data_IF_276932873036
#
_entry.id   IF_276932873036
#
_cell.length_a   1.000
_cell.length_b   1.000
_cell.length_c   1.000
_cell.angle_alpha   90.00
_cell.angle_beta   90.00
_cell.angle_gamma   90.00
#
_symmetry.space_group_name_H-M   'P 1'
#
loop_
_entity.id
_entity.type
_entity.pdbx_description
1 polymer ?
#
# COMPACT_ATOMS: atom_id res chain seq x y z
N UNK A 1 -9.69 -3.57 5.87
CA UNK A 1 -8.88 -2.60 5.13
C UNK A 1 -8.09 -1.43 5.75
N UNK A 2 -6.43 -1.14 5.63
CA UNK A 2 -6.06 -0.59 5.98
C UNK A 2 -5.51 0.54 5.37
N UNK A 3 -5.46 1.69 5.69
CA UNK A 3 -5.25 2.74 4.20
C UNK A 3 -3.74 3.40 5.09
N UNK A 4 -2.42 2.99 4.53
CA UNK A 4 -1.27 3.50 4.94
C UNK A 4 -1.09 4.77 4.37
N UNK A 5 -1.52 5.98 4.97
CA UNK A 5 -1.56 7.31 4.48
C UNK A 5 -0.06 7.38 5.23
N UNK A 6 1.16 7.91 3.94
CA UNK A 6 2.52 7.53 4.24
C UNK A 6 3.61 8.73 3.46
N UNK A 7 4.05 9.59 3.95
CA UNK A 7 5.44 10.38 3.14
C UNK A 7 5.90 9.21 2.73
N UNK A 8 6.49 9.53 1.06
CA UNK A 8 7.07 8.32 0.73
C UNK A 8 8.87 8.59 1.24
N UNK A 9 9.39 9.82 1.81
CA UNK A 9 10.64 9.58 2.26
C UNK A 9 10.96 8.64 3.67
N UNK A 10 10.02 8.45 4.26
CA UNK A 10 9.71 8.08 5.70
C UNK A 10 9.56 6.02 4.85
N UNK A 11 10.13 5.63 3.74
CA UNK A 11 10.19 4.04 3.41
C UNK A 11 8.71 3.68 4.04
N UNK A 12 7.43 4.01 3.53
CA UNK A 12 6.24 3.27 3.96
C UNK A 12 6.90 1.84 3.52
N UNK A 13 7.13 1.34 2.13
CA UNK A 13 7.09 0.24 1.34
C UNK A 13 7.53 -0.35 2.15
N UNK A 14 9.13 -0.61 3.44
CA UNK A 14 9.28 -1.60 4.33
C UNK A 14 8.16 -2.32 4.93
N UNK A 15 6.85 -1.49 5.65
CA UNK A 15 6.01 -1.94 6.33
C UNK A 15 5.26 -3.00 5.51
N UNK A 16 4.97 -2.37 4.04
CA UNK A 16 4.18 -3.60 3.42
C UNK A 16 4.94 -4.58 2.80
N UNK A 17 6.28 -4.29 2.74
CA UNK A 17 7.17 -5.60 2.82
C UNK A 17 6.95 -6.76 4.05
N UNK A 18 6.68 -5.92 5.25
CA UNK A 18 6.96 -7.06 6.24
C UNK A 18 5.48 -7.44 6.44
N UNK A 19 4.18 -7.19 6.34
CA UNK A 19 3.26 -7.34 6.04
C UNK A 19 3.11 -8.40 4.83
N UNK A 20 3.80 -8.25 3.85
CA UNK A 20 3.06 -9.26 2.69
C UNK A 20 4.35 -10.55 3.32
N UNK A 21 5.83 -10.17 3.51
CA UNK A 21 6.26 -11.41 4.35
C UNK A 21 5.41 -12.53 5.66
N UNK A 22 4.11 -11.48 6.18
CA UNK A 22 4.00 -12.52 7.38
C UNK A 22 3.19 -13.57 7.10
N UNK A 23 1.82 -13.27 6.16
CA UNK A 23 1.03 -14.63 5.53
C UNK A 23 1.32 -14.83 3.97
N UNK A 24 0.35 -15.80 3.45
CA UNK A 24 0.37 -15.56 2.08
C UNK A 24 -0.45 -14.04 1.74
N UNK A 25 0.60 -13.54 0.38
CA UNK A 25 -0.11 -12.69 0.31
C UNK A 25 -0.33 -11.82 -0.75
N UNK A 26 -0.90 -11.49 -1.92
CA UNK A 26 -1.06 -10.62 -3.14
C UNK A 26 -1.03 -8.92 -2.99
N UNK A 27 0.23 -9.08 -4.22
CA UNK A 27 1.27 -8.00 -4.22
C UNK A 27 1.05 -7.01 -5.06
N UNK A 28 0.04 -6.07 -5.43
CA UNK A 28 -0.20 -5.29 -6.66
C UNK A 28 1.22 -3.82 -6.21
N UNK A 29 1.92 -4.23 -7.56
CA UNK A 29 3.33 -3.59 -7.61
C UNK A 29 2.69 -2.49 -8.91
N UNK A 30 2.98 -1.51 -9.07
CA UNK A 30 2.49 -0.27 -9.55
C UNK A 30 3.80 0.93 -10.18
N UNK A 31 4.35 0.88 -9.37
CA UNK A 31 5.68 2.00 -9.26
C UNK A 31 6.75 1.28 -9.53
N UNK A 32 7.11 -0.09 -9.26
CA UNK A 32 8.52 -1.04 -9.57
C UNK A 32 8.13 -2.44 -9.89
N UNK A 33 9.43 -2.50 -10.32
CA UNK A 33 8.91 -4.27 -11.46
C UNK A 33 9.10 -5.19 -9.77
N UNK A 34 8.39 -6.35 -10.31
CA UNK A 34 8.65 -7.28 -8.83
C UNK A 34 9.80 -7.35 -8.61
N UNK A 35 10.58 -7.48 -9.44
CA UNK A 35 11.74 -8.25 -9.24
C UNK A 35 12.79 -7.41 -8.06
N UNK A 36 12.64 -5.79 -8.02
CA UNK A 36 13.17 -5.20 -7.44
C UNK A 36 12.99 -4.66 -5.92
N UNK A 37 11.03 -4.79 -6.36
CA UNK A 37 11.08 -5.02 -4.45
C UNK A 37 11.17 -6.90 -3.94
N UNK A 38 11.26 -7.72 -4.87
CA UNK A 38 11.99 -8.91 -4.55
C UNK A 38 13.17 -8.51 -4.05
N UNK A 39 14.33 -8.14 -4.47
CA UNK A 39 15.52 -8.18 -4.16
C UNK A 39 15.70 -6.94 -2.65
N UNK A 40 14.57 -5.88 -2.81
CA UNK A 40 14.65 -5.11 -1.71
C UNK A 40 14.34 -5.94 -0.25
N UNK A 41 13.22 -6.89 -0.41
CA UNK A 41 12.56 -7.74 1.07
C UNK A 41 13.92 -8.32 1.39
N UNK A 42 14.53 -9.13 0.52
CA UNK A 42 15.85 -10.25 0.68
C UNK A 42 16.93 -8.74 0.90
N UNK A 43 16.76 -7.60 1.10
CA UNK A 43 17.87 -6.98 1.59
C UNK A 43 17.48 -6.61 3.28
N UNK A 44 16.24 -6.53 3.30
CA UNK A 44 15.42 -6.73 4.92
C UNK A 44 15.53 -7.81 5.83
N UNK A 45 15.99 -9.02 5.37
CA UNK A 45 16.00 -10.27 5.59
C UNK A 45 14.71 -10.73 6.00
N UNK A 46 13.44 -10.44 5.44
CA UNK A 46 12.44 -10.94 5.08
C UNK A 46 12.36 -12.21 4.20
N UNK A 47 11.18 -13.11 4.56
CA UNK A 47 10.45 -14.23 3.88
C UNK A 47 10.00 -13.83 2.58
N UNK A 48 10.30 -14.51 1.53
CA UNK A 48 9.53 -13.93 0.24
C UNK A 48 8.65 -14.83 -0.55
N UNK A 49 9.01 -16.01 0.24
CA UNK A 49 7.76 -17.25 -0.53
C UNK A 49 6.38 -17.41 -0.21
N UNK A 50 6.32 -16.68 0.76
CA UNK A 50 4.57 -16.34 0.51
C UNK A 50 3.86 -14.89 -0.31
N UNK A 51 4.86 -14.38 -0.87
CA UNK A 51 4.53 -13.24 -1.78
C UNK A 51 4.04 -13.61 -3.25
N UNK A 52 2.94 -13.47 -3.47
CA UNK A 52 2.44 -13.83 -5.10
C UNK A 52 2.35 -12.20 -5.55
N UNK A 53 3.10 -11.57 -6.43
CA UNK A 53 3.31 -10.86 -7.24
C UNK A 53 2.33 -10.42 -8.15
N UNK A 54 1.52 -9.48 -8.08
CA UNK A 54 0.39 -8.72 -9.43
C UNK A 54 1.34 -7.74 -9.95
N UNK A 55 1.80 -7.78 -11.10
CA UNK A 55 2.44 -6.94 -11.98
C UNK A 55 2.13 -6.09 -12.93
N UNK A 56 1.60 -5.17 -12.14
CA UNK A 56 0.90 -3.36 -12.83
C UNK A 56 1.30 -2.43 -13.31
N UNK A 57 2.90 -2.75 -12.61
CA UNK A 57 3.43 -1.95 -13.40
C UNK A 57 3.93 -2.58 -15.23
N UNK A 58 4.53 -3.51 -14.73
CA UNK A 58 4.34 -4.04 -16.60
C UNK A 58 3.22 -3.81 -17.71
N UNK A 59 2.32 -4.21 -16.78
CA UNK A 59 0.92 -4.34 -17.38
C UNK A 59 0.67 -2.83 -18.22
N UNK A 60 0.90 -1.90 -17.37
CA UNK A 60 0.80 -0.58 -17.51
C UNK A 60 1.99 0.43 -18.29
N UNK A 61 2.86 0.04 -17.74
CA UNK A 61 4.15 0.67 -18.60
C UNK A 61 4.86 -0.37 -19.34
N UNK A 62 4.50 -1.41 -19.99
CA UNK A 62 5.67 -2.14 -21.04
C UNK A 62 4.48 -2.55 -22.09
N UNK A 63 4.85 -2.66 -23.10
CA UNK A 63 4.76 -3.34 -24.14
C UNK A 63 4.96 -4.68 -23.99
N UNK A 64 4.16 -5.69 -25.20
CA UNK A 64 4.72 -7.33 -24.94
C UNK A 64 5.90 -7.27 -25.31
N UNK A 65 6.78 -6.37 -26.21
CA UNK A 65 8.34 -6.44 -26.27
C UNK A 65 9.04 -5.72 -25.74
N UNK A 66 8.86 -5.26 -24.19
CA UNK A 66 9.02 -4.55 -23.14
C UNK A 66 9.74 -3.29 -23.27
N UNK A 67 8.96 -2.77 -24.65
CA UNK A 67 9.54 -1.51 -24.20
C UNK A 67 8.55 -0.21 -23.55
N UNK A 68 8.76 0.66 -23.38
CA UNK A 68 7.89 1.61 -22.81
C UNK A 68 6.84 2.16 -23.25
N UNK A 69 5.55 2.81 -22.98
CA UNK A 69 4.62 3.13 -23.58
C UNK A 69 4.16 4.31 -23.04
N UNK A 70 4.43 5.83 -23.68
CA UNK A 70 4.59 6.60 -23.01
C UNK A 70 2.60 7.56 -23.25
N UNK A 71 1.84 7.06 -24.48
CA UNK A 71 0.72 7.53 -24.50
C UNK A 71 -0.26 6.24 -25.29
N UNK A 72 -1.34 6.07 -24.47
CA UNK A 72 -2.14 4.99 -24.49
C UNK A 72 -3.46 5.68 -23.31
N UNK A 73 -4.52 6.10 -24.53
CA UNK A 73 -5.62 6.73 -23.33
C UNK A 73 -6.61 5.69 -23.28
N UNK A 74 -6.23 4.44 -23.11
CA UNK A 74 -7.58 2.87 -23.15
C UNK A 74 -6.62 2.59 -21.81
N UNK A 75 -5.23 2.98 -21.50
CA UNK A 75 -4.72 1.60 -20.67
C UNK A 75 -5.41 1.92 -19.50
N UNK A 76 -5.58 3.61 -18.81
CA UNK A 76 -5.59 3.77 -17.71
C UNK A 76 -7.39 3.26 -17.21
N UNK A 77 -8.62 3.10 -18.16
CA UNK A 77 -9.40 2.13 -17.62
C UNK A 77 -8.99 0.61 -17.31
N UNK A 78 -8.36 -0.23 -18.79
CA UNK A 78 -7.90 -1.32 -19.09
C UNK A 78 -7.11 -2.00 -18.12
N UNK A 79 -6.47 -1.05 -17.03
CA UNK A 79 -6.01 -1.51 -15.87
C UNK A 79 -6.79 -1.95 -14.81
N UNK A 80 -7.98 -1.08 -14.96
CA UNK A 80 -9.13 -1.55 -13.74
C UNK A 80 -9.47 -3.14 -14.14
N UNK A 81 -9.91 -2.98 -15.15
CA UNK A 81 -10.51 -4.12 -15.69
C UNK A 81 -9.28 -5.85 -15.04
N UNK A 82 -7.74 -5.00 -15.72
CA UNK A 82 -7.08 -6.19 -15.15
C UNK A 82 -6.99 -6.15 -13.34
N UNK A 83 -7.54 -5.15 -12.96
CA UNK A 83 -7.30 -5.06 -11.18
C UNK A 83 -8.55 -5.95 -10.66
N UNK A 84 -9.78 -5.79 -11.90
CA UNK A 84 -10.87 -6.91 -11.13
C UNK A 84 -10.60 -8.13 -11.40
N UNK A 85 -10.10 -8.24 -12.86
CA UNK A 85 -9.95 -10.01 -12.95
C UNK A 85 -8.96 -10.28 -11.66
N UNK A 86 -7.89 -10.05 -11.34
CA UNK A 86 -6.92 -10.55 -10.05
C UNK A 86 -7.58 -10.58 -9.07
N UNK A 87 -8.17 -9.59 -8.71
CA UNK A 87 -8.79 -9.50 -7.31
C UNK A 87 -10.08 -10.09 -7.10
N UNK A 88 -10.43 -10.78 -8.52
CA UNK A 88 -11.70 -11.67 -8.23
C UNK A 88 -11.13 -13.41 -8.35
N UNK A 89 -9.94 -13.60 -8.76
CA UNK A 89 -9.37 -14.72 -8.99
C UNK A 89 -8.47 -14.85 -7.63
N UNK A 90 -8.61 -13.98 -6.93
CA UNK A 90 -8.45 -14.49 -5.04
C UNK A 90 -9.39 -15.67 -4.20
N UNK A 91 -8.77 -16.46 -4.19
CA UNK A 91 -9.78 -17.34 -3.23
C UNK A 91 -9.29 -17.95 -1.97
N UNK A 92 -7.85 -17.52 -1.88
CA UNK A 92 -7.10 -17.75 -0.23
C UNK A 92 -7.56 -16.99 0.66
N UNK A 93 -8.77 -17.62 1.47
CA UNK A 93 -8.77 -16.78 3.05
C UNK A 93 -7.94 -16.35 4.00
N UNK A 94 -8.09 -15.46 4.65
CA UNK A 94 -7.16 -15.25 6.11
C UNK A 94 -5.69 -15.10 5.36
N UNK A 95 -5.41 -14.18 3.88
CA UNK A 95 -4.46 -13.49 3.13
C UNK A 95 -3.88 -12.18 3.22
N UNK A 96 -2.69 -11.63 3.07
CA UNK A 96 -2.98 -10.05 2.78
C UNK A 96 -2.98 -9.51 1.51
N UNK A 97 -3.04 -8.30 1.21
CA UNK A 97 -4.19 -8.22 -0.07
C UNK A 97 -2.80 -6.52 -0.31
N UNK A 98 -2.29 -6.22 -0.71
CA UNK A 98 -0.95 -5.42 -0.81
C UNK A 98 -1.39 -4.28 -2.13
N UNK A 99 -1.54 -3.33 -1.93
CA UNK A 99 -1.43 -1.65 -2.77
C UNK A 99 -0.24 -0.85 -2.76
N UNK A 100 1.14 -1.57 -3.38
CA UNK A 100 1.86 -0.86 -3.64
C UNK A 100 2.14 0.12 -5.07
N UNK A 101 1.39 1.21 -5.23
CA UNK A 101 0.90 1.80 -4.21
C UNK A 101 -0.76 2.58 -4.96
N UNK A 102 -1.83 2.66 -4.17
CA UNK A 102 -2.98 2.98 -4.03
C UNK A 102 -2.90 4.34 -5.18
N UNK A 103 -2.10 5.12 -4.86
CA UNK A 103 -1.94 6.54 -5.27
C UNK A 103 -2.08 6.53 -6.68
N UNK A 104 -1.53 5.39 -7.81
CA UNK A 104 -1.03 5.07 -8.74
C UNK A 104 -2.44 4.84 -9.45
N UNK A 105 -3.72 4.48 -8.84
CA UNK A 105 -4.83 4.67 -9.57
C UNK A 105 -5.43 5.87 -9.41
N UNK A 106 -5.30 6.61 -7.98
CA UNK A 106 -5.92 7.41 -7.90
C UNK A 106 -5.49 9.16 -8.98
N UNK A 107 -4.81 9.17 -9.40
CA UNK A 107 -3.96 9.65 -10.32
C UNK A 107 -4.37 9.56 -11.90
N UNK A 108 -5.26 8.18 -12.30
CA UNK A 108 -5.26 8.12 -13.35
C UNK A 108 -6.00 9.23 -13.68
N UNK A 109 -6.03 9.26 -15.03
CA UNK A 109 -7.35 10.21 -15.91
C UNK A 109 -8.91 9.48 -16.34
N UNK A 110 -9.50 9.00 -14.98
CA UNK A 110 -10.71 8.27 -15.47
C UNK A 110 -11.87 8.90 -14.34
N UNK A 111 -12.86 8.25 -14.73
CA UNK A 111 -13.58 9.14 -14.05
C UNK A 111 -13.98 9.23 -12.71
N UNK A 112 -14.31 9.52 -11.45
CA UNK A 112 -14.34 9.30 -10.43
C UNK A 112 -14.82 8.19 -9.62
N UNK A 113 -16.17 7.65 -10.71
CA UNK A 113 -16.52 6.46 -10.40
C UNK A 113 -15.93 5.69 -10.38
N UNK A 114 -14.93 5.15 -11.26
CA UNK A 114 -14.16 4.37 -11.48
C UNK A 114 -12.98 4.09 -10.57
N UNK A 115 -12.51 5.22 -9.80
CA UNK A 115 -11.75 5.38 -8.47
C UNK A 115 -12.48 4.86 -7.07
N UNK A 116 -14.07 5.57 -7.08
CA UNK A 116 -14.54 4.75 -6.07
C UNK A 116 -15.00 3.35 -6.06
N UNK A 117 -15.48 2.58 -7.54
CA UNK A 117 -15.17 1.38 -7.70
C UNK A 117 -13.99 0.78 -6.86
N UNK A 118 -12.95 0.95 -7.49
CA UNK A 118 -11.47 0.55 -6.73
C UNK A 118 -10.91 0.25 -5.39
N UNK A 119 -11.75 1.39 -4.40
CA UNK A 119 -11.53 1.41 -3.87
C UNK A 119 -12.94 0.75 -2.86
N UNK A 120 -13.87 0.48 -3.30
CA UNK A 120 -15.33 -0.65 -2.89
C UNK A 120 -15.08 -2.08 -3.35
N UNK A 121 -14.74 -2.66 -4.88
CA UNK A 121 -13.97 -3.62 -4.85
C UNK A 121 -13.11 -4.12 -3.68
N UNK A 122 -11.93 -3.70 -3.59
CA UNK A 122 -10.86 -3.65 -2.30
C UNK A 122 -11.51 -4.03 -1.34
N UNK A 123 -12.52 -3.21 -0.28
CA UNK A 123 -12.87 -3.32 0.36
C UNK A 123 -13.93 -4.66 0.66
N UNK A 124 -14.75 -4.76 -0.37
CA UNK A 124 -15.37 -5.99 -0.79
C UNK A 124 -14.83 -7.05 -0.39
N UNK A 125 -13.62 -7.36 -1.42
CA UNK A 125 -12.83 -8.46 -1.77
C UNK A 125 -12.54 -8.72 -0.10
N UNK A 126 -11.75 -8.24 0.64
CA UNK A 126 -10.77 -7.72 1.58
C UNK A 126 -11.63 -8.59 2.28
N UNK A 127 -13.41 -8.24 2.68
CA UNK A 127 -14.35 -8.65 3.74
C UNK A 127 -14.55 -9.71 3.46
N UNK A 128 -14.92 -10.47 1.97
CA UNK A 128 -15.46 -11.45 1.70
C UNK A 128 -14.00 -12.75 2.00
N UNK A 129 -13.32 -12.07 1.71
CA UNK A 129 -11.95 -13.28 2.08
C UNK A 129 -11.45 -13.45 3.80
N UNK A 130 -11.90 -12.86 4.47
CA UNK A 130 -11.57 -11.95 6.03
C UNK A 130 -10.31 -11.91 5.73
N UNK A 131 -9.68 -11.40 4.94
CA UNK A 131 -8.36 -10.83 3.96
C UNK A 131 -7.91 -9.58 5.34
N UNK A 132 -6.55 -9.23 5.09
CA UNK A 132 -6.45 -7.57 5.00
C UNK A 132 -5.50 -7.20 4.08
N UNK A 133 -6.61 -6.11 3.65
CA UNK A 133 -5.90 -5.28 2.60
C UNK A 133 -4.84 -3.94 3.17
N UNK A 134 -3.93 -3.60 2.92
CA UNK A 134 -2.73 -2.74 3.14
C UNK A 134 -2.77 -1.79 1.42
N UNK A 135 -3.47 -0.41 2.03
CA UNK A 135 -3.59 0.37 0.31
C UNK A 135 -2.47 1.23 0.96
N UNK A 136 -0.95 1.61 0.24
CA UNK A 136 -0.59 2.92 0.44
C UNK A 136 -1.06 4.12 -0.21
N UNK A 137 -1.29 4.88 0.22
CA UNK A 137 -1.50 6.26 0.17
C UNK A 137 -0.55 7.50 0.25
N UNK A 138 -0.15 7.94 -0.96
CA UNK A 138 1.13 8.91 -0.80
C UNK A 138 0.54 10.52 -0.33
N UNK A 139 0.94 10.52 0.82
CA UNK A 139 0.20 11.72 1.65
C UNK A 139 0.86 13.02 1.25
N UNK A 140 -0.30 13.85 1.14
CA UNK A 140 -0.48 15.02 0.31
C UNK A 140 -0.49 14.86 -1.12
N UNK A 141 -0.87 13.73 -1.85
CA UNK A 141 -1.00 13.77 -3.08
C UNK A 141 -2.01 14.16 -3.95
N UNK A 142 -3.39 13.66 -3.55
CA UNK A 142 -4.59 14.02 -3.78
C UNK A 142 -5.29 15.02 -2.93
N UNK A 143 -6.65 15.26 -4.05
CA UNK A 143 -7.19 16.01 -3.53
C UNK A 143 -8.06 15.85 -2.11
N UNK A 144 -8.24 16.82 -1.33
CA UNK A 144 -8.64 16.06 -0.08
C UNK A 144 -10.04 15.19 -0.41
N UNK A 145 -11.04 15.54 -1.09
CA UNK A 145 -12.23 14.04 -1.16
C UNK A 145 -11.66 12.90 -1.69
N UNK A 146 -10.88 12.64 -2.71
CA UNK A 146 -10.28 11.33 -2.38
C UNK A 146 -9.83 10.71 -1.32
N UNK A 147 -8.32 11.94 -0.71
CA UNK A 147 -7.92 11.46 0.48
C UNK A 147 -9.20 10.33 1.48
N UNK A 148 -10.23 11.64 1.25
CA UNK A 148 -11.28 11.25 2.61
C UNK A 148 -12.02 9.96 1.94
N UNK A 149 -12.29 9.65 1.14
CA UNK A 149 -13.38 8.83 0.21
C UNK A 149 -12.34 7.52 0.89
N UNK A 150 -11.01 7.21 0.57
CA UNK A 150 -10.15 6.02 0.73
C UNK A 150 -10.23 5.75 2.56
N UNK A 151 -9.73 7.11 3.10
CA UNK A 151 -9.63 6.99 4.93
C UNK A 151 -10.72 6.96 5.23
N UNK A 152 -12.02 7.09 4.93
CA UNK A 152 -13.54 7.33 5.04
C UNK A 152 -13.67 5.89 5.24
N UNK A 153 -13.53 5.08 4.08
CA UNK A 153 -13.97 3.49 4.06
C UNK A 153 -13.17 2.71 4.74
N UNK A 154 -11.79 3.18 5.00
CA UNK A 154 -10.89 2.11 5.51
C UNK A 154 -11.19 2.00 7.44
N UNK A 155 -10.74 0.73 7.73
CA UNK A 155 -11.00 0.07 9.44
C UNK A 155 -9.91 0.59 10.22
N UNK A 156 -9.25 0.66 9.21
CA UNK A 156 -7.71 1.26 9.97
C UNK A 156 -6.88 2.37 9.13
N UNK A 157 -6.13 3.75 9.72
CA UNK A 157 -5.51 4.11 9.35
C UNK A 157 -4.00 4.55 10.00
N UNK A 158 -2.80 3.56 8.62
CA UNK A 158 -1.57 4.38 9.37
C UNK A 158 -1.15 5.31 8.85
N UNK A 159 -0.55 5.99 9.56
CA UNK A 159 -0.26 8.02 9.74
C UNK A 159 1.26 7.80 9.55
N UNK A 160 2.18 7.89 8.29
CA UNK A 160 3.45 7.44 8.88
C UNK A 160 4.22 8.85 8.05
N UNK A 161 4.94 9.88 8.59
CA UNK A 161 5.47 10.74 8.78
C UNK A 161 7.33 10.73 9.03
N UNK A 162 8.00 11.82 8.08
CA UNK A 162 9.79 11.67 8.33
C UNK A 162 9.54 13.12 8.87
N UNK A 163 10.22 13.61 10.35
CA UNK A 163 10.57 15.00 10.56
C UNK A 163 11.60 15.08 10.97
N UNK A 164 12.46 16.15 10.53
CA UNK A 164 13.74 16.57 10.89
C UNK A 164 13.60 16.95 12.62
N UNK A 165 14.98 16.02 13.27
CA UNK A 165 14.81 16.54 14.84
C UNK A 165 16.43 16.68 14.97
N UNK A 166 16.97 18.26 14.74
CA UNK A 166 18.13 18.56 14.66
C UNK A 166 19.12 17.59 13.57
N UNK A 167 19.90 16.97 13.78
CA UNK A 167 20.48 16.71 12.33
C UNK A 167 19.87 15.15 11.80
N UNK A 168 19.04 15.02 12.66
CA UNK A 168 18.66 13.09 12.48
C UNK A 168 17.02 13.55 11.96
N UNK A 169 16.95 12.57 10.48
CA UNK A 169 15.56 12.31 10.24
C UNK A 169 14.88 11.51 11.20
N UNK A 170 13.79 11.36 11.66
CA UNK A 170 13.08 10.57 12.17
C UNK A 170 11.70 10.10 11.87
N UNK A 171 11.70 9.09 11.49
CA UNK A 171 9.85 8.51 11.02
C UNK A 171 9.39 8.31 12.25
N UNK A 172 8.00 8.77 12.26
CA UNK A 172 7.14 8.22 12.80
C UNK A 172 5.84 7.78 12.58
N UNK A 173 5.34 6.66 13.27
CA UNK A 173 3.76 5.59 13.23
C UNK A 173 3.06 6.46 14.17
N UNK A 174 1.45 7.00 13.47
CA UNK A 174 0.58 6.85 14.38
C UNK A 174 -0.26 5.82 13.74
N UNK A 175 -1.67 5.66 14.61
CA UNK A 175 -2.66 5.17 14.38
C UNK A 175 -3.95 5.85 14.57
N UNK A 176 -4.20 6.84 14.07
CA UNK A 176 -5.60 7.68 14.21
C UNK A 176 -6.79 7.36 14.25
N UNK A 177 -6.76 6.13 13.20
CA UNK A 177 -8.31 5.56 13.14
C UNK A 177 -7.88 4.24 13.26
N UNK A 178 -9.16 3.62 14.68
CA UNK A 178 -8.99 2.12 14.35
C UNK A 178 -10.71 1.68 14.53
N UNK A 179 -11.45 1.30 13.59
CA UNK A 179 -13.17 0.92 13.59
C UNK A 179 -12.80 -0.24 14.96
N UNK A 180 -13.63 -0.09 15.87
CA UNK A 180 -14.63 -1.07 17.03
C UNK A 180 -13.44 -1.04 18.23
N UNK A 181 -12.28 -0.04 18.00
CA UNK A 181 -11.14 0.12 19.20
C UNK A 181 -11.01 1.69 19.36
N UNK A 182 -10.44 1.72 20.86
CA UNK A 182 -10.14 3.11 20.80
C UNK A 182 -8.92 3.49 19.87
N UNK A 183 -9.06 4.29 19.04
CA UNK A 183 -7.37 4.94 18.69
C UNK A 183 -6.39 4.94 19.40
N UNK A 184 -5.07 4.83 19.29
CA UNK A 184 -3.76 5.04 19.43
C UNK A 184 -3.47 6.44 19.92
N UNK A 185 -3.78 6.83 20.67
CA UNK A 185 -3.11 8.47 20.88
C UNK A 185 -1.88 9.15 20.99
N UNK A 186 -1.01 7.58 21.26
CA UNK A 186 0.53 8.06 21.12
C UNK A 186 0.93 7.90 19.93
N UNK A 187 2.39 8.38 19.15
CA UNK A 187 2.70 8.49 17.70
C UNK A 187 4.18 7.41 18.00
N UNK A 188 4.61 5.69 17.34
CA UNK A 188 5.85 5.66 17.64
C UNK A 188 7.21 5.59 16.84
N UNK A 189 7.94 6.19 17.20
CA UNK A 189 9.19 6.12 16.48
C UNK A 189 9.76 4.64 15.74
N UNK A 190 10.34 4.27 14.17
CA UNK A 190 10.57 3.67 14.12
C UNK A 190 11.80 3.77 13.58
N UNK A 191 12.71 2.41 12.83
CA UNK A 191 13.74 2.58 12.03
C UNK A 191 13.59 1.49 10.85
N UNK A 192 14.67 1.44 9.87
CA UNK A 192 14.82 -0.26 9.09
C UNK A 192 15.85 -0.16 9.35
N UNK A 193 15.70 -1.77 9.57
CA UNK A 193 17.42 -2.42 9.78
C UNK A 193 16.98 -3.84 9.28
N UNK A 194 16.78 -4.94 9.42
CA UNK A 194 16.10 -6.25 9.30
C UNK A 194 14.79 -6.20 9.36
N UNK A 195 13.87 -5.79 8.82
CA UNK A 195 12.52 -5.16 8.99
C UNK A 195 12.30 -3.93 9.32
N UNK A 196 11.18 -3.77 9.90
CA UNK A 196 10.69 -2.31 10.52
C UNK A 196 10.72 -2.65 12.17
N UNK A 197 11.77 -1.92 12.68
CA UNK A 197 11.39 -1.89 13.78
C UNK A 197 11.08 -0.70 15.03
N UNK A 198 9.94 -0.91 15.43
CA UNK A 198 9.32 -0.20 16.35
C UNK A 198 9.87 0.36 17.80
N UNK A 199 10.41 1.45 18.16
CA UNK A 199 10.68 2.03 19.18
C UNK A 199 9.52 2.49 20.13
N UNK A 200 9.46 1.56 20.99
CA UNK A 200 7.99 1.32 22.16
C UNK A 200 8.75 1.97 23.56
N UNK A 201 10.13 2.50 23.26
CA UNK A 201 10.42 3.30 24.62
C UNK A 201 9.58 4.47 24.78
N UNK A 202 9.14 4.63 26.12
CA UNK A 202 8.42 5.91 26.42
C UNK A 202 9.65 7.29 26.85
N UNK A 203 9.38 7.92 25.81
CA UNK A 203 10.25 9.04 27.11
C UNK A 203 9.69 9.65 28.03
N UNK A 204 10.67 8.91 29.46
CA UNK A 204 10.32 8.91 30.40
C UNK A 204 10.91 10.29 30.66
N UNK A 205 9.82 11.71 30.65
CA UNK A 205 10.04 13.09 31.00
C UNK A 205 9.40 13.10 32.75
#
# INVERSE_FOLDING_TARGET
MVCVYANPISMPEAFLYQFASSTVSYYFTTSRLPKFILEDMESLALEVGNVNFIDVYSRYYLSDTGGFIVEDQYRDRDIFDFIDEKLSSIDTDECAIIFDNLSFFLNLHVPPGLKEWLVNKIYHTTKNLNAVAYCYMIKGSHPKEIENMVINLSDVVFDIDSEKAGDKMVNRLGIPKMRKMKPIDETFRYYISEGVQIDTSKDIA
#
